data_IF_954421384992
#
_entry.id   IF_954421384992
#
_cell.length_a   1.000
_cell.length_b   1.000
_cell.length_c   1.000
_cell.angle_alpha   90.00
_cell.angle_beta   90.00
_cell.angle_gamma   90.00
#
_symmetry.space_group_name_H-M   'P 1'
#
loop_
_entity.id
_entity.type
_entity.pdbx_description
1 polymer ?
#
# COMPACT_ATOMS: atom_id res chain seq x y z
N UNK A 1 2.14 15.75 -31.63
CA UNK A 1 2.72 14.41 -31.81
C UNK A 1 3.33 14.09 -30.37
N UNK A 2 3.03 12.62 -30.44
CA UNK A 2 2.81 12.50 -28.94
C UNK A 2 4.20 11.75 -28.73
N UNK A 3 4.97 12.61 -27.78
CA UNK A 3 6.34 12.14 -27.67
C UNK A 3 7.09 10.48 -27.52
N UNK A 4 7.67 10.47 -27.87
CA UNK A 4 8.31 8.71 -27.93
C UNK A 4 9.55 9.03 -26.50
N UNK A 5 9.76 8.47 -25.24
CA UNK A 5 10.71 8.12 -25.19
C UNK A 5 11.16 6.52 -25.01
N UNK A 6 12.60 6.28 -24.55
CA UNK A 6 13.14 4.77 -24.67
C UNK A 6 12.88 5.22 -23.05
N UNK A 7 12.81 3.89 -22.14
CA UNK A 7 13.34 3.62 -20.66
C UNK A 7 13.61 2.07 -20.91
N UNK A 8 14.76 1.74 -20.55
CA UNK A 8 15.40 0.21 -20.64
C UNK A 8 15.28 -0.18 -21.59
N UNK A 9 15.45 0.49 -22.76
CA UNK A 9 15.33 0.08 -24.07
C UNK A 9 14.07 -0.01 -25.03
N UNK A 10 13.00 0.32 -23.95
CA UNK A 10 11.17 -0.26 -24.25
C UNK A 10 10.90 1.43 -24.80
N UNK A 11 9.98 1.53 -25.68
CA UNK A 11 9.79 2.50 -26.24
C UNK A 11 8.56 2.88 -25.29
N UNK A 12 7.86 3.98 -25.25
CA UNK A 12 7.07 4.63 -24.50
C UNK A 12 6.40 5.91 -25.43
N UNK A 13 5.30 5.40 -25.43
CA UNK A 13 4.37 6.70 -25.99
C UNK A 13 4.07 7.33 -24.95
N UNK A 14 4.32 8.66 -24.20
CA UNK A 14 4.07 9.50 -23.20
C UNK A 14 3.01 10.45 -23.87
N UNK A 15 1.81 10.74 -23.38
CA UNK A 15 0.59 11.23 -23.74
C UNK A 15 0.17 12.39 -22.75
N UNK A 16 -0.45 13.40 -23.02
CA UNK A 16 -0.70 15.06 -21.97
C UNK A 16 0.11 15.41 -20.63
N UNK A 17 1.25 15.43 -21.07
CA UNK A 17 2.23 15.87 -19.60
C UNK A 17 2.20 16.72 -19.18
N UNK A 18 1.50 18.05 -19.62
CA UNK A 18 1.12 19.22 -19.46
C UNK A 18 -0.08 18.66 -18.70
N UNK A 19 -0.72 18.09 -18.79
CA UNK A 19 -2.14 17.92 -18.40
C UNK A 19 -2.28 18.29 -16.39
N UNK A 20 -2.49 18.96 -15.73
CA UNK A 20 -2.74 19.41 -14.26
C UNK A 20 -4.28 17.93 -13.99
N UNK A 21 -3.34 17.42 -13.03
CA UNK A 21 -4.10 15.91 -12.46
C UNK A 21 -4.43 16.44 -11.28
N UNK A 22 -3.95 17.51 -10.54
CA UNK A 22 -4.39 17.41 -9.02
C UNK A 22 -4.19 19.44 -8.95
N UNK A 23 -5.64 19.80 -8.96
CA UNK A 23 -6.13 21.13 -9.83
C UNK A 23 -5.54 22.04 -8.48
N UNK A 24 -5.51 21.49 -7.20
CA UNK A 24 -5.37 22.08 -5.67
C UNK A 24 -3.95 22.45 -5.61
N UNK A 25 -2.87 22.23 -6.43
CA UNK A 25 -1.10 21.97 -6.32
C UNK A 25 -0.64 22.39 -7.81
N UNK A 26 -1.29 22.24 -8.90
CA UNK A 26 -0.77 22.06 -10.21
C UNK A 26 -0.10 21.09 -10.84
N UNK A 27 -0.03 19.79 -9.95
CA UNK A 27 0.45 18.75 -9.98
C UNK A 27 0.13 18.00 -11.44
N UNK A 28 0.91 18.32 -12.15
CA UNK A 28 1.09 18.01 -13.60
C UNK A 28 1.26 16.00 -14.08
N UNK A 29 0.36 15.65 -15.12
CA UNK A 29 1.08 14.49 -15.68
C UNK A 29 2.84 14.05 -15.55
N UNK A 30 2.93 14.78 -16.21
CA UNK A 30 4.89 14.89 -16.35
C UNK A 30 5.51 14.60 -14.92
N UNK A 31 4.88 15.32 -14.08
CA UNK A 31 5.14 15.37 -12.93
C UNK A 31 4.84 14.20 -12.22
N UNK A 32 3.66 13.46 -12.18
CA UNK A 32 3.46 12.04 -11.89
C UNK A 32 4.68 11.09 -12.36
N UNK A 33 4.74 11.39 -14.07
CA UNK A 33 5.69 10.37 -14.23
C UNK A 33 7.33 10.77 -13.72
N UNK A 34 7.62 11.95 -13.38
CA UNK A 34 9.50 11.45 -13.04
C UNK A 34 9.06 11.78 -11.66
N UNK A 35 8.06 11.55 -10.54
CA UNK A 35 7.94 11.13 -9.58
C UNK A 35 8.05 9.67 -9.35
N UNK A 36 7.13 8.72 -10.47
CA UNK A 36 7.49 7.12 -10.30
C UNK A 36 8.64 6.94 -10.75
N UNK A 37 9.25 7.41 -11.53
CA UNK A 37 10.99 7.29 -12.10
C UNK A 37 11.65 7.82 -11.01
N UNK A 38 11.85 8.40 -10.13
CA UNK A 38 12.19 8.93 -9.03
C UNK A 38 12.71 8.14 -8.05
N UNK A 39 11.48 7.82 -7.53
CA UNK A 39 11.17 6.34 -6.29
C UNK A 39 10.89 5.04 -6.85
N UNK A 40 11.39 4.86 -8.13
CA UNK A 40 11.19 3.64 -8.95
C UNK A 40 12.17 2.54 -7.82
N UNK A 41 12.93 2.70 -7.99
CA UNK A 41 14.41 1.79 -7.14
C UNK A 41 13.88 1.43 -5.79
N UNK A 42 13.06 2.10 -4.46
CA UNK A 42 12.37 2.09 -3.42
C UNK A 42 11.16 1.42 -3.88
N UNK A 43 10.36 1.56 -4.71
CA UNK A 43 9.13 1.22 -5.19
C UNK A 43 8.97 0.03 -5.91
N UNK A 44 9.59 -0.29 -6.55
CA UNK A 44 9.69 -1.65 -7.32
C UNK A 44 9.69 -3.16 -6.85
N UNK A 45 10.62 -3.06 -5.97
CA UNK A 45 10.67 -4.25 -4.95
C UNK A 45 9.51 -4.47 -4.05
N UNK A 46 8.50 -3.51 -4.49
CA UNK A 46 7.27 -3.74 -3.14
C UNK A 46 6.24 -4.23 -4.20
N UNK A 47 6.06 -4.14 -5.77
CA UNK A 47 5.49 -3.98 -6.34
C UNK A 47 6.02 -5.27 -7.38
N UNK A 48 7.14 -6.09 -7.80
CA UNK A 48 7.58 -6.95 -8.13
C UNK A 48 7.08 -8.60 -8.17
N UNK A 49 6.56 -8.97 -8.39
CA UNK A 49 5.94 -10.67 -8.65
C UNK A 49 4.89 -10.44 -8.28
N UNK A 50 3.92 -9.18 -7.93
CA UNK A 50 2.75 -8.83 -7.48
C UNK A 50 1.25 -8.48 -8.45
N UNK A 51 0.13 -8.91 -8.86
CA UNK A 51 -0.99 -8.74 -9.49
C UNK A 51 -1.39 -7.62 -8.91
N UNK A 52 -1.66 -6.37 -10.10
CA UNK A 52 -2.06 -5.08 -9.12
C UNK A 52 -3.15 -4.92 -9.55
N UNK A 53 -3.92 -4.15 -8.93
CA UNK A 53 -4.87 -3.53 -9.23
C UNK A 53 -4.81 -2.15 -9.31
N UNK A 54 -4.90 -1.49 -10.31
CA UNK A 54 -4.86 -0.48 -10.35
C UNK A 54 -6.73 0.25 -9.96
N UNK A 55 -6.39 1.88 -9.44
CA UNK A 55 -7.31 2.63 -9.48
C UNK A 55 -6.84 3.61 -10.23
N UNK A 56 -7.47 3.73 -11.07
CA UNK A 56 -7.43 4.59 -12.31
C UNK A 56 -7.82 6.34 -11.81
N UNK A 57 -7.57 7.45 -12.51
CA UNK A 57 -8.02 8.76 -12.26
C UNK A 57 -7.69 9.53 -13.51
N UNK A 58 -7.93 9.10 -14.69
CA UNK A 58 -7.22 9.95 -15.60
C UNK A 58 -7.28 11.28 -15.98
N UNK A 59 -8.79 12.04 -15.69
CA UNK A 59 -8.92 12.90 -15.46
C UNK A 59 -8.82 13.92 -14.12
N UNK A 60 -7.95 13.28 -13.24
CA UNK A 60 -7.17 13.47 -11.63
C UNK A 60 -9.15 13.14 -10.93
N UNK A 61 -8.61 13.02 -9.51
CA UNK A 61 -9.11 13.04 -8.68
C UNK A 61 -10.58 13.44 -8.80
N UNK A 62 -10.48 14.72 -8.74
CA UNK A 62 -11.97 15.23 -9.26
C UNK A 62 -13.37 14.47 -10.19
N UNK A 63 -12.40 14.03 -11.57
CA UNK A 63 -13.11 13.13 -12.16
C UNK A 63 -13.64 11.71 -12.05
N UNK A 64 -13.73 11.11 -13.32
CA UNK A 64 -13.51 9.77 -12.99
C UNK A 64 -12.58 8.95 -11.98
N UNK A 65 -13.17 7.80 -11.20
CA UNK A 65 -11.70 7.09 -10.45
C UNK A 65 -12.79 5.73 -9.98
N UNK A 66 -11.64 5.11 -11.23
CA UNK A 66 -12.39 3.15 -10.90
C UNK A 66 -11.21 2.31 -10.68
N UNK A 67 -11.37 0.84 -10.33
CA UNK A 67 -10.16 0.04 -10.32
C UNK A 67 -10.43 -0.33 -11.60
N UNK A 68 -9.09 -0.80 -12.27
CA UNK A 68 -8.93 -1.92 -13.37
C UNK A 68 -7.86 -2.68 -13.04
N UNK A 69 -8.40 -3.85 -12.83
CA UNK A 69 -7.61 -5.00 -12.51
C UNK A 69 -7.44 -6.13 -13.48
N UNK A 70 -7.79 -5.71 -14.46
CA UNK A 70 -7.92 -6.94 -15.87
C UNK A 70 -6.94 -5.93 -16.78
N UNK A 71 -6.18 -6.55 -17.36
CA UNK A 71 -4.99 -6.15 -18.63
C UNK A 71 -5.49 -5.23 -19.37
N UNK A 72 -5.15 -3.51 -19.51
CA UNK A 72 -5.74 -2.66 -20.16
C UNK A 72 -5.91 -2.80 -21.57
N UNK A 73 -6.35 -2.66 -22.43
CA UNK A 73 -6.45 -3.12 -23.97
C UNK A 73 -5.03 -1.93 -24.31
N UNK A 74 -4.40 -2.44 -25.77
CA UNK A 74 -3.41 -2.03 -25.88
C UNK A 74 -2.05 -1.93 -25.24
N UNK A 75 -2.22 -2.75 -24.03
CA UNK A 75 -0.71 -3.20 -23.03
C UNK A 75 0.02 -3.46 -23.83
N UNK A 76 1.27 -3.32 -23.72
CA UNK A 76 2.52 -3.75 -24.78
C UNK A 76 3.03 -5.23 -24.36
N UNK A 77 3.32 -5.97 -25.17
CA UNK A 77 3.55 -7.45 -25.44
C UNK A 77 4.67 -7.58 -24.50
N UNK A 78 5.90 -6.76 -24.08
CA UNK A 78 6.63 -6.99 -23.45
C UNK A 78 6.24 -6.94 -21.36
N UNK A 79 5.05 -6.12 -21.67
CA UNK A 79 4.77 -6.03 -19.90
C UNK A 79 4.54 -7.43 -19.45
N UNK A 80 4.59 -7.63 -17.88
CA UNK A 80 4.57 -9.05 -18.02
C UNK A 80 2.75 -8.85 -17.15
N UNK A 81 2.02 -10.53 -17.41
CA UNK A 81 0.96 -10.17 -16.78
C UNK A 81 1.10 -11.78 -16.57
N UNK A 82 0.02 -11.91 -15.40
CA UNK A 82 -0.13 -12.95 -14.71
C UNK A 82 -1.31 -13.27 -14.50
N UNK A 83 -2.33 -15.09 -14.74
CA UNK A 83 -3.30 -15.63 -14.61
C UNK A 83 -3.44 -15.50 -12.44
N UNK A 84 -4.55 -14.85 -12.39
CA UNK A 84 -4.73 -14.48 -10.82
C UNK A 84 -6.54 -15.36 -11.29
N UNK A 85 -6.15 -16.89 -9.77
CA UNK A 85 -7.52 -17.09 -9.26
C UNK A 85 -7.99 -16.32 -8.86
N UNK A 86 -9.43 -16.28 -8.79
CA UNK A 86 -11.00 -15.72 -8.32
C UNK A 86 -12.29 -16.77 -8.97
N UNK A 87 -13.13 -16.05 -7.89
CA UNK A 87 -14.29 -16.98 -7.72
C UNK A 87 -15.24 -17.13 -9.08
N UNK A 88 -15.01 -16.63 -9.97
CA UNK A 88 -15.70 -16.28 -11.22
C UNK A 88 -14.83 -16.35 -12.38
N UNK A 89 -13.73 -17.41 -11.61
CA UNK A 89 -12.88 -17.91 -12.76
C UNK A 89 -11.84 -17.05 -12.74
N UNK A 90 -10.58 -17.76 -13.48
CA UNK A 90 -9.13 -17.11 -13.16
C UNK A 90 -9.71 -15.56 -14.38
N UNK A 91 -8.55 -14.41 -13.62
CA UNK A 91 -8.63 -12.84 -14.50
C UNK A 91 -6.82 -12.63 -14.76
N UNK A 92 -6.69 -12.21 -15.62
CA UNK A 92 -5.07 -12.21 -16.27
C UNK A 92 -5.03 -10.74 -15.90
N UNK A 93 -4.07 -10.25 -14.82
CA UNK A 93 -3.37 -9.19 -14.19
C UNK A 93 -1.69 -8.47 -15.05
N UNK A 94 -1.82 -7.34 -14.68
CA UNK A 94 -0.65 -6.90 -14.46
C UNK A 94 0.14 -7.50 -13.81
N UNK A 95 1.56 -6.90 -13.96
CA UNK A 95 2.61 -7.34 -13.04
C UNK A 95 3.64 -6.58 -13.35
N UNK A 96 4.10 -5.35 -12.43
CA UNK A 96 4.71 -4.51 -12.87
C UNK A 96 6.65 -4.85 -12.13
N UNK A 97 7.66 -5.21 -13.47
CA UNK A 97 8.76 -5.86 -12.93
C UNK A 97 9.88 -4.80 -12.94
N UNK A 98 9.89 -3.59 -13.45
CA UNK A 98 10.91 -2.73 -13.69
C UNK A 98 10.48 -1.78 -14.42
N UNK A 99 11.19 -0.50 -14.20
CA UNK A 99 11.49 0.89 -15.09
C UNK A 99 10.32 1.07 -15.73
N UNK A 100 10.71 0.39 -16.83
CA UNK A 100 9.75 0.78 -17.93
C UNK A 100 8.11 0.70 -17.41
N UNK A 101 8.09 -0.93 -16.89
CA UNK A 101 6.43 -1.46 -16.96
C UNK A 101 5.75 -0.33 -15.82
N UNK A 102 6.59 -0.12 -14.63
CA UNK A 102 6.57 1.10 -13.88
C UNK A 102 6.20 2.18 -14.90
N UNK A 103 6.41 2.68 -15.72
CA UNK A 103 6.48 4.17 -15.98
C UNK A 103 5.23 4.06 -17.20
N UNK A 104 4.88 2.62 -17.66
CA UNK A 104 3.99 3.16 -18.67
C UNK A 104 2.71 2.75 -17.65
N UNK A 105 2.95 1.89 -16.75
CA UNK A 105 1.33 2.12 -16.03
C UNK A 105 1.30 3.33 -15.05
N UNK A 106 1.78 4.19 -14.96
CA UNK A 106 1.79 5.09 -14.37
C UNK A 106 1.45 6.31 -15.45
N UNK A 107 1.73 6.28 -17.08
CA UNK A 107 1.01 6.68 -17.63
C UNK A 107 -0.91 6.41 -18.01
N UNK A 108 -1.30 6.05 -17.19
CA UNK A 108 -2.12 5.41 -17.29
C UNK A 108 -3.13 6.10 -16.35
N UNK A 109 -2.18 6.94 -15.20
CA UNK A 109 -2.78 7.32 -14.36
C UNK A 109 -3.13 6.19 -12.94
N UNK A 110 -2.71 6.00 -12.47
CA UNK A 110 -2.63 5.03 -11.97
C UNK A 110 -2.12 5.37 -9.60
N UNK A 111 -3.61 4.82 -9.07
CA UNK A 111 -2.66 4.13 -7.43
C UNK A 111 -2.24 2.81 -8.20
N UNK A 112 -1.63 2.54 -6.98
CA UNK A 112 -0.85 0.92 -7.23
C UNK A 112 -1.26 0.44 -5.91
N UNK A 113 -1.69 -0.63 -6.48
CA UNK A 113 -2.64 -1.99 -4.81
C UNK A 113 -2.37 -2.93 -5.41
N UNK A 114 -1.31 -3.22 -4.22
CA UNK A 114 -0.83 -4.77 -3.85
C UNK A 114 -1.44 -5.63 -3.56
N UNK A 115 -1.61 -7.06 -3.18
CA UNK A 115 -2.00 -8.47 -2.57
C UNK A 115 -0.77 -8.18 -1.48
N UNK A 116 -1.03 -9.23 -0.65
CA UNK A 116 -0.12 -9.76 0.27
C UNK A 116 0.34 -11.24 0.16
N UNK A 117 0.61 -11.39 -1.27
CA UNK A 117 1.00 -12.30 -1.70
C UNK A 117 2.14 -12.07 -3.53
N UNK A 118 2.42 -13.06 -3.57
CA UNK A 118 3.49 -13.35 -4.78
C UNK A 118 2.85 -14.15 -6.38
N UNK A 119 2.99 -13.85 -7.20
CA UNK A 119 2.45 -15.04 -8.31
C UNK A 119 2.92 -16.49 -8.25
N UNK A 120 4.15 -16.61 -7.66
CA UNK A 120 4.98 -17.60 -8.02
C UNK A 120 4.52 -18.45 -6.89
N UNK A 121 3.64 -18.20 -5.29
CA UNK A 121 2.89 -18.50 -4.64
C UNK A 121 1.86 -18.49 -3.99
N UNK A 122 0.85 -18.28 -5.03
CA UNK A 122 -0.46 -17.04 -4.66
C UNK A 122 -1.64 -17.75 -3.64
N UNK A 123 -1.08 -18.89 -3.07
CA UNK A 123 -1.59 -19.70 -2.07
C UNK A 123 -0.89 -19.22 -0.62
N UNK A 124 0.50 -18.85 -0.46
CA UNK A 124 0.89 -18.40 0.84
C UNK A 124 1.05 -16.72 0.69
N UNK A 125 0.78 -16.24 1.45
CA UNK A 125 0.79 -14.62 2.14
C UNK A 125 2.37 -14.42 2.67
N UNK A 126 2.88 -13.59 1.99
CA UNK A 126 4.41 -13.36 2.21
C UNK A 126 4.56 -12.00 2.64
N UNK A 127 3.00 -11.03 3.14
CA UNK A 127 3.31 -10.19 4.06
C UNK A 127 1.91 -10.02 5.01
N UNK A 128 2.59 -9.06 6.14
CA UNK A 128 0.87 -9.29 7.04
C UNK A 128 0.79 -7.50 7.02
N UNK A 129 -0.30 -7.22 7.18
CA UNK A 129 -1.15 -5.86 7.09
C UNK A 129 -2.18 -5.56 8.20
N UNK A 130 -2.21 -4.23 8.45
CA UNK A 130 -2.75 -3.75 9.11
C UNK A 130 -3.32 -2.34 8.83
N UNK A 131 -4.89 -1.96 8.39
CA UNK A 131 -5.03 -0.75 8.18
C UNK A 131 -5.84 -0.08 9.27
N UNK A 132 -5.02 1.09 9.69
CA UNK A 132 -5.64 1.61 10.54
C UNK A 132 -6.58 2.70 10.40
N UNK A 133 -7.56 2.31 10.34
CA UNK A 133 -9.09 3.28 9.89
C UNK A 133 -9.34 4.08 11.44
N UNK A 134 -9.09 5.65 11.34
CA UNK A 134 -9.33 6.69 12.59
C UNK A 134 -10.99 6.68 12.32
N UNK A 135 -11.84 6.86 12.89
CA UNK A 135 -13.24 7.08 12.99
C UNK A 135 -13.48 8.50 13.70
N UNK A 136 -13.70 9.35 12.72
CA UNK A 136 -13.97 10.85 13.59
C UNK A 136 -14.57 11.19 15.14
N UNK A 137 -13.83 12.21 15.85
CA UNK A 137 -13.11 12.64 15.61
C UNK A 137 -11.41 12.06 15.85
N UNK A 138 -11.16 10.95 16.06
CA UNK A 138 -10.01 10.39 15.95
C UNK A 138 -9.46 10.63 14.17
N UNK A 139 -7.55 10.30 14.41
CA UNK A 139 -7.39 10.78 13.67
C UNK A 139 -6.08 9.88 13.66
N UNK A 140 -4.68 10.26 12.71
CA UNK A 140 -3.60 9.34 12.60
C UNK A 140 -2.71 9.45 14.10
N UNK A 141 -3.38 10.06 14.69
CA UNK A 141 -2.56 10.07 16.15
C UNK A 141 -3.04 8.87 17.21
N UNK A 142 -4.27 8.86 16.84
CA UNK A 142 -5.03 7.61 17.65
C UNK A 142 -4.43 6.52 16.78
N UNK A 143 -4.39 6.38 15.50
CA UNK A 143 -3.50 5.71 15.01
C UNK A 143 -2.27 5.08 15.32
N UNK A 144 -1.36 5.74 15.58
CA UNK A 144 -0.01 5.98 16.02
C UNK A 144 0.46 5.16 17.01
N UNK A 145 -0.65 5.37 18.29
CA UNK A 145 -0.80 4.66 19.58
C UNK A 145 -1.43 3.25 19.68
N UNK A 146 -2.64 3.29 18.59
CA UNK A 146 -2.81 1.58 18.07
C UNK A 146 -1.26 0.98 17.22
N UNK A 147 -0.94 1.81 16.50
CA UNK A 147 0.33 1.15 16.07
C UNK A 147 1.45 0.50 17.11
N UNK A 148 1.80 1.36 17.91
CA UNK A 148 2.41 1.46 19.05
C UNK A 148 2.60 -0.04 19.73
N UNK A 149 1.14 0.03 20.06
CA UNK A 149 0.83 -1.37 20.52
C UNK A 149 0.63 -2.57 19.53
N UNK A 150 0.28 -2.27 18.80
CA UNK A 150 0.67 -3.95 17.67
C UNK A 150 2.07 -4.24 17.29
N UNK A 151 2.69 -3.10 17.77
CA UNK A 151 4.21 -3.27 17.25
C UNK A 151 5.19 -4.19 18.51
N UNK A 152 4.68 -3.97 19.70
CA UNK A 152 5.10 -4.56 20.28
C UNK A 152 4.48 -6.16 20.72
N UNK A 153 3.39 -6.34 20.25
CA UNK A 153 2.34 -7.74 20.04
C UNK A 153 3.43 -8.21 19.44
N UNK A 154 3.33 -8.09 18.22
CA UNK A 154 3.97 -8.19 16.69
C UNK A 154 5.61 -8.87 17.42
N UNK A 155 6.12 -8.24 17.88
CA UNK A 155 7.38 -8.25 18.22
C UNK A 155 7.53 -9.05 19.37
N UNK A 156 6.41 -9.80 20.44
CA UNK A 156 6.55 -10.80 21.27
C UNK A 156 6.51 -11.80 20.25
N UNK A 157 5.94 -12.15 19.30
CA UNK A 157 5.81 -13.84 18.46
C UNK A 157 6.74 -13.70 17.40
N UNK A 158 8.20 -12.05 17.81
CA UNK A 158 9.43 -12.76 16.99
C UNK A 158 8.75 -11.87 15.44
N UNK A 159 8.15 -11.15 15.31
CA UNK A 159 7.07 -10.32 13.84
C UNK A 159 8.29 -8.92 13.67
N UNK A 160 8.43 -8.35 12.93
CA UNK A 160 9.33 -7.15 13.25
C UNK A 160 8.02 -6.15 12.12
N UNK A 161 7.93 -5.10 12.50
CA UNK A 161 6.66 -4.70 12.23
C UNK A 161 6.78 -3.25 11.27
N UNK A 162 6.55 -2.43 10.41
CA UNK A 162 7.18 -1.68 9.86
C UNK A 162 5.64 -0.82 9.48
N UNK A 163 5.80 0.54 9.77
CA UNK A 163 4.91 1.72 9.61
C UNK A 163 5.02 2.09 7.90
N UNK A 164 4.28 2.87 7.43
CA UNK A 164 3.81 3.62 6.49
C UNK A 164 1.93 4.41 6.69
N UNK A 165 2.26 5.86 6.18
CA UNK A 165 0.96 5.95 6.39
C UNK A 165 0.31 6.05 4.48
N UNK A 166 -1.06 5.48 5.50
CA UNK A 166 -1.77 5.50 3.76
C UNK A 166 -1.48 6.36 2.68
N UNK A 167 -1.74 7.76 3.12
CA UNK A 167 -1.85 8.90 2.47
C UNK A 167 -3.14 9.61 2.18
N UNK A 168 -3.84 9.02 3.25
CA UNK A 168 -5.53 9.39 2.99
C UNK A 168 -5.60 10.09 4.61
N UNK A 169 -6.22 9.25 5.51
CA UNK A 169 -6.43 9.59 6.84
C UNK A 169 -5.79 8.80 8.32
N UNK A 170 -4.91 7.63 7.45
CA UNK A 170 -4.51 6.43 8.49
C UNK A 170 -3.17 5.56 8.41
N UNK A 171 -3.33 5.08 8.88
CA UNK A 171 -1.50 4.28 9.00
C UNK A 171 -1.49 2.93 8.21
N UNK A 172 -0.78 1.89 8.11
CA UNK A 172 -0.53 0.99 7.59
C UNK A 172 0.43 0.32 8.35
N UNK A 173 0.15 -0.49 9.09
CA UNK A 173 1.16 -1.76 9.89
C UNK A 173 1.42 -2.65 9.19
N UNK A 174 2.73 -3.15 8.42
CA UNK A 174 3.16 -3.78 7.80
C UNK A 174 4.32 -4.88 8.27
N UNK A 175 4.35 -6.37 8.01
CA UNK A 175 5.31 -6.82 8.90
C UNK A 175 5.70 -7.89 7.38
N UNK A 176 6.87 -8.90 7.11
CA UNK A 176 7.15 -10.09 6.39
C UNK A 176 7.01 -11.17 7.17
N UNK A 177 6.45 -12.10 6.33
CA UNK A 177 5.93 -13.36 6.94
C UNK A 177 5.74 -14.66 6.32
N UNK A 178 5.56 -15.73 6.25
CA UNK A 178 6.39 -16.32 5.69
C UNK A 178 5.87 -17.89 6.31
N UNK A 179 5.90 -19.13 5.60
CA UNK A 179 4.96 -20.55 5.69
C UNK A 179 3.06 -20.65 6.20
N UNK A 180 2.38 -19.46 5.87
CA UNK A 180 1.19 -19.37 5.95
C UNK A 180 0.36 -19.14 5.31
N UNK A 181 -1.02 -19.30 5.16
CA UNK A 181 -1.55 -18.93 4.11
C UNK A 181 -2.68 -17.63 4.27
N UNK A 182 -3.27 -16.77 3.32
CA UNK A 182 -3.56 -15.80 3.66
C UNK A 182 -4.72 -15.74 4.43
N UNK A 183 -5.51 -16.81 4.44
CA UNK A 183 -6.59 -17.47 5.83
C UNK A 183 -5.82 -17.42 6.93
N UNK A 184 -4.98 -18.36 6.99
CA UNK A 184 -4.28 -18.16 8.38
C UNK A 184 -3.81 -16.28 9.18
N UNK A 185 -2.91 -15.83 7.92
CA UNK A 185 -2.59 -14.26 7.96
C UNK A 185 -3.74 -13.36 8.52
N UNK A 186 -4.72 -13.93 7.90
CA UNK A 186 -5.94 -13.02 8.45
C UNK A 186 -6.59 -13.27 9.42
N UNK A 187 -6.52 -14.69 10.04
CA UNK A 187 -6.75 -14.86 11.09
C UNK A 187 -6.15 -14.47 12.72
N UNK A 188 -5.00 -14.68 12.26
CA UNK A 188 -3.96 -14.20 13.32
C UNK A 188 -4.29 -12.66 13.25
N UNK A 189 -4.09 -11.97 12.55
CA UNK A 189 -4.44 -10.24 12.06
C UNK A 189 -5.56 -9.90 12.96
N UNK A 190 -6.81 -10.96 12.70
CA UNK A 190 -8.42 -10.28 13.50
C UNK A 190 -7.56 -10.88 15.05
N UNK A 191 -6.83 -11.72 15.38
CA UNK A 191 -6.90 -12.03 16.49
C UNK A 191 -5.93 -10.94 17.60
N UNK A 192 -5.20 -10.33 17.01
CA UNK A 192 -4.40 -9.26 17.48
C UNK A 192 -5.26 -7.73 17.73
N UNK A 193 -6.03 -7.87 16.16
CA UNK A 193 -7.11 -6.73 16.70
C UNK A 193 -7.94 -6.96 17.47
N UNK A 194 -8.69 -7.78 17.75
CA UNK A 194 -9.73 -8.47 19.08
C UNK A 194 -8.94 -8.21 20.30
N UNK A 195 -7.15 -8.39 20.15
CA UNK A 195 -6.41 -8.27 21.46
C UNK A 195 -6.64 -6.92 21.72
N UNK A 196 -5.91 -6.12 20.69
CA UNK A 196 -5.59 -4.35 20.71
C UNK A 196 -7.23 -3.63 21.03
N UNK A 197 -8.50 -4.42 21.07
CA UNK A 197 -9.42 -3.55 21.65
C UNK A 197 -10.01 -4.11 22.40
N UNK A 198 -9.43 -5.56 23.39
CA UNK A 198 -9.60 -5.82 24.59
C UNK A 198 -8.41 -4.87 25.51
N UNK A 199 -7.06 -4.44 25.12
CA UNK A 199 -6.32 -3.64 25.66
C UNK A 199 -6.36 -2.44 25.81
N UNK A 200 -7.57 -1.20 24.52
CA UNK A 200 -7.46 -0.45 24.54
C UNK A 200 -9.15 -0.08 24.08
N UNK A 201 -9.99 -0.34 24.82
CA UNK A 201 -11.60 -0.41 23.87
C UNK A 201 -12.15 1.04 24.07
N UNK A 202 -11.52 2.03 24.43
CA UNK A 202 -11.86 3.25 24.07
C UNK A 202 -10.97 3.54 22.70
N UNK A 203 -10.12 3.08 22.13
CA UNK A 203 -8.64 3.50 21.11
C UNK A 203 -9.49 3.05 20.04
N UNK A 204 -9.34 1.42 20.28
CA UNK A 204 -9.17 0.19 19.22
C UNK A 204 -10.89 0.00 19.14
N UNK A 205 -10.75 -0.52 17.76
CA UNK A 205 -12.08 -1.53 17.02
C UNK A 205 -11.75 -2.48 16.03
N UNK A 206 -11.91 -3.65 16.22
CA UNK A 206 -11.68 -4.89 15.39
C UNK A 206 -13.21 -5.19 14.65
N UNK A 207 -14.41 -4.67 14.96
CA UNK A 207 -15.54 -4.66 14.49
C UNK A 207 -15.99 -3.65 13.04
N UNK A 208 -16.04 -4.25 11.91
CA UNK A 208 -16.39 -3.90 10.76
C UNK A 208 -17.33 -2.45 10.76
N UNK A 209 -18.42 -2.53 12.02
CA UNK A 209 -19.72 -2.12 12.29
C UNK A 209 -19.24 -0.12 12.28
N UNK A 210 -19.45 0.71 11.09
CA UNK A 210 -19.22 2.06 10.96
C UNK A 210 -19.64 2.81 12.09
N UNK A 211 -20.99 2.33 12.84
CA UNK A 211 -21.46 2.98 14.01
C UNK A 211 -21.26 3.02 15.19
N UNK A 212 -19.83 2.33 15.24
CA UNK A 212 -19.19 2.31 16.56
C UNK A 212 -17.67 2.72 16.67
N UNK A 213 -17.68 3.40 15.37
CA UNK A 213 -15.82 3.73 15.37
C UNK A 213 -16.00 5.20 15.66
N UNK A 214 -17.02 6.32 15.71
CA UNK A 214 -16.70 7.47 16.22
C UNK A 214 -15.40 7.65 17.27
N UNK A 215 -14.99 8.47 17.51
CA UNK A 215 -13.64 8.47 18.21
C UNK A 215 -12.33 7.31 18.59
N UNK A 216 -12.85 6.22 17.11
CA UNK A 216 -12.03 4.90 17.64
C UNK A 216 -10.93 4.84 16.69
N UNK A 217 -10.80 3.98 16.39
CA UNK A 217 -9.00 3.17 14.98
C UNK A 217 -9.73 1.55 14.72
N UNK A 218 -10.59 1.60 14.00
CA UNK A 218 -11.13 0.32 13.23
C UNK A 218 -9.60 -0.19 12.85
N UNK A 219 -8.74 -1.26 13.24
CA UNK A 219 -8.28 -2.10 13.00
C UNK A 219 -8.98 -2.57 11.85
N UNK A 220 -8.76 -2.70 10.81
CA UNK A 220 -8.53 -3.61 9.63
C UNK A 220 -7.65 -4.47 8.99
N UNK A 221 -8.11 -6.13 10.01
CA UNK A 221 -7.90 -7.06 9.47
C UNK A 221 -8.04 -7.90 8.27
N UNK A 222 -8.77 -7.46 7.85
CA UNK A 222 -9.19 -8.04 6.64
C UNK A 222 -8.30 -7.64 5.10
N UNK A 223 -7.85 -6.74 4.90
CA UNK A 223 -6.73 -6.30 4.45
C UNK A 223 -5.89 -7.68 3.72
N UNK A 224 -5.72 -8.43 4.68
CA UNK A 224 -5.08 -9.90 4.61
C UNK A 224 -6.00 -10.66 3.66
N UNK A 225 -6.75 -10.82 3.64
CA UNK A 225 -7.47 -11.77 2.22
C UNK A 225 -6.87 -11.70 1.53
N UNK A 226 -6.92 -12.92 0.88
CA UNK A 226 -6.16 -13.38 -1.09
C UNK A 226 -6.64 -11.97 -2.19
N UNK A 227 -7.92 -12.15 -1.77
CA UNK A 227 -8.86 -11.12 -2.75
C UNK A 227 -8.58 -9.56 -2.96
N UNK A 228 -8.31 -9.06 -1.52
CA UNK A 228 -7.30 -7.68 -0.94
C UNK A 228 -6.59 -7.50 -1.48
N UNK A 229 -6.33 -5.90 -2.18
CA UNK A 229 -5.35 -4.77 -2.16
C UNK A 229 -5.33 -3.72 -1.77
N UNK A 230 -3.85 -3.61 -0.90
CA UNK A 230 -3.82 -2.54 -0.18
C UNK A 230 -2.81 -1.56 -0.77
N UNK A 231 -3.26 -0.37 -0.85
CA UNK A 231 -2.52 0.84 -1.26
C UNK A 231 -0.64 0.58 -1.18
N UNK A 232 0.36 0.33 -2.24
CA UNK A 232 1.55 0.07 -2.25
C UNK A 232 2.29 0.95 -1.86
N UNK A 233 3.48 0.71 -0.80
CA UNK A 233 4.92 1.95 -0.22
C UNK A 233 4.75 2.99 -2.04
N UNK A 234 5.02 3.79 -1.78
CA UNK A 234 5.13 5.01 -2.12
C UNK A 234 3.89 5.51 -3.82
N UNK A 235 3.38 4.59 -3.57
CA UNK A 235 2.22 4.98 -4.52
C UNK A 235 1.95 6.56 -3.92
N UNK A 236 1.28 7.32 -5.34
CA UNK A 236 0.60 8.30 -5.02
C UNK A 236 -1.06 8.29 -4.75
N UNK A 237 -1.13 8.88 -4.16
CA UNK A 237 -3.20 8.78 -3.60
C UNK A 237 -3.89 9.65 -4.96
N UNK A 238 -5.32 9.17 -5.28
CA UNK A 238 -6.23 9.56 -6.11
C UNK A 238 -6.87 10.42 -4.89
N UNK A 239 -6.61 11.86 -4.54
CA UNK A 239 -6.98 12.90 -3.42
C UNK A 239 -6.29 14.20 -4.23
N UNK A 240 -7.30 14.97 -3.17
CA UNK A 240 -6.97 16.69 -4.08
C UNK A 240 -5.49 17.13 -4.05
N UNK A 241 -4.62 16.91 -3.20
CA UNK A 241 -3.50 16.77 -3.91
C UNK A 241 -2.55 15.68 -3.63
N UNK A 242 -1.25 16.02 -3.89
CA UNK A 242 -0.48 14.58 -4.77
C UNK A 242 0.43 13.83 -3.38
N UNK A 243 -0.59 13.42 -2.65
CA UNK A 243 -0.61 12.74 -1.06
C UNK A 243 -0.11 11.56 -1.79
N UNK A 244 0.98 11.06 -1.06
CA UNK A 244 1.92 9.44 -0.88
C UNK A 244 1.74 8.56 -0.07
N UNK A 245 1.28 7.71 0.49
CA UNK A 245 1.39 6.31 1.21
C UNK A 245 2.90 6.14 1.53
N UNK A 246 3.47 6.77 2.28
CA UNK A 246 4.87 7.10 2.50
C UNK A 246 5.20 5.67 3.49
N UNK A 247 6.08 5.82 3.65
CA UNK A 247 7.05 4.76 4.81
C UNK A 247 7.76 5.72 5.64
N UNK A 248 7.48 5.47 7.13
CA UNK A 248 7.86 6.26 8.14
C UNK A 248 8.68 5.64 9.47
N UNK A 249 9.41 6.50 10.24
CA UNK A 249 10.06 5.85 11.16
C UNK A 249 9.39 5.54 12.02
N UNK A 250 9.60 4.49 12.97
CA UNK A 250 8.90 4.82 14.66
C UNK A 250 8.96 5.59 15.32
N UNK A 251 10.65 6.66 15.56
CA UNK A 251 10.30 7.94 15.81
C UNK A 251 9.32 8.66 15.35
N UNK A 252 9.06 8.85 13.90
CA UNK A 252 8.12 10.25 13.72
C UNK A 252 6.67 9.44 13.92
N UNK A 253 6.04 8.19 13.98
CA UNK A 253 4.87 7.31 14.70
C UNK A 253 4.75 7.67 16.52
N UNK A 254 6.16 7.81 17.01
CA UNK A 254 5.91 7.89 18.58
C UNK A 254 5.78 9.57 18.81
N UNK A 255 6.37 10.37 17.87
CA UNK A 255 6.46 11.77 18.09
C UNK A 255 5.08 12.46 17.71
N UNK A 256 4.16 11.25 17.00
CA UNK A 256 2.53 12.24 16.47
C UNK A 256 1.98 12.80 17.22
N UNK A 257 1.81 14.19 17.35
CA UNK A 257 0.85 14.75 18.23
C UNK A 257 -0.05 15.57 17.45
N UNK A 258 -0.59 15.15 16.12
CA UNK A 258 -1.25 16.51 15.41
C UNK A 258 -1.37 15.36 14.19
N UNK A 259 -3.14 15.53 13.74
CA UNK A 259 -3.20 14.94 12.38
C UNK A 259 -2.74 15.35 11.49
N UNK A 260 -2.26 16.34 11.13
CA UNK A 260 -0.92 16.82 9.81
C UNK A 260 0.02 16.44 10.18
N UNK A 261 1.09 16.24 10.97
CA UNK A 261 2.26 15.22 11.24
C UNK A 261 2.73 14.15 10.27
N UNK A 262 1.80 13.12 9.63
CA UNK A 262 1.88 12.60 8.88
C UNK A 262 1.68 12.35 7.88
N UNK A 263 1.65 13.49 7.47
CA UNK A 263 0.74 13.78 5.61
C UNK A 263 2.06 13.83 4.65
N UNK A 264 2.61 13.04 4.09
CA UNK A 264 3.66 13.37 2.96
C UNK A 264 3.16 13.93 1.18
N UNK A 265 3.65 14.80 0.81
CA UNK A 265 3.67 15.26 -0.83
C UNK A 265 4.70 14.11 -1.71
N UNK A 266 4.15 14.22 -2.51
CA UNK A 266 5.62 13.42 -3.61
C UNK A 266 6.94 14.33 -3.51
N UNK A 267 6.65 15.86 -3.52
CA UNK A 267 7.97 16.60 -3.47
C UNK A 267 8.86 15.83 -1.84
N UNK A 268 8.18 15.50 -1.17
CA UNK A 268 9.20 14.87 0.09
C UNK A 268 9.40 13.81 -0.03
N UNK A 269 9.11 12.99 -1.07
CA UNK A 269 9.46 11.43 -0.84
C UNK A 269 10.92 11.48 -1.56
N UNK A 270 11.29 12.26 -2.21
CA UNK A 270 13.02 11.78 -2.71
C UNK A 270 13.89 12.75 -1.82
N UNK A 271 14.12 13.62 -0.88
CA UNK A 271 14.35 13.89 0.05
C UNK A 271 14.35 12.94 1.24
N UNK A 272 13.18 12.24 1.80
CA UNK A 272 13.36 11.05 2.73
C UNK A 272 14.06 9.92 2.26
N UNK A 273 13.96 9.23 0.87
CA UNK A 273 15.06 8.49 0.69
C UNK A 273 16.14 8.35 0.45
N UNK A 274 17.10 9.41 0.39
CA UNK A 274 18.30 10.35 0.60
C UNK A 274 19.03 10.25 2.07
N UNK A 275 17.53 10.57 2.87
CA UNK A 275 17.96 10.63 4.16
C UNK A 275 18.05 9.41 5.37
N UNK A 276 17.03 8.48 4.45
CA UNK A 276 16.60 7.13 5.28
C UNK A 276 16.90 5.91 4.62
N UNK A 277 16.73 6.00 3.01
CA UNK A 277 16.76 4.90 2.25
C UNK A 277 15.11 4.59 2.25
N UNK A 278 15.09 3.32 1.77
CA UNK A 278 13.89 2.38 1.68
C UNK A 278 13.42 2.25 2.68
N UNK A 279 12.68 3.01 3.87
CA UNK A 279 12.56 2.25 5.63
C UNK A 279 11.50 0.74 5.41
N UNK A 280 11.33 0.58 4.12
CA UNK A 280 10.33 -0.85 4.14
C UNK A 280 11.10 -1.65 3.19
N UNK A 281 12.57 -1.38 2.92
CA UNK A 281 13.41 -3.02 2.32
C UNK A 281 13.16 -3.79 3.38
N UNK A 282 13.25 -4.11 4.45
CA UNK A 282 12.91 -5.07 5.19
C UNK A 282 11.85 -6.34 4.90
N UNK A 283 11.05 -5.27 4.28
CA UNK A 283 9.76 -6.67 3.63
C UNK A 283 10.39 -6.69 2.75
N UNK A 284 11.02 -6.56 2.04
CA UNK A 284 11.38 -7.55 0.48
C UNK A 284 12.41 -8.22 1.30
N UNK A 285 13.16 -8.71 2.14
CA UNK A 285 14.27 -9.68 2.69
C UNK A 285 13.27 -10.60 3.53
N UNK A 286 13.57 -11.96 2.75
CA UNK A 286 13.10 -13.04 3.31
C UNK A 286 13.91 -13.70 4.56
N UNK A 287 14.95 -13.18 4.52
CA UNK A 287 15.55 -13.72 6.03
C UNK A 287 15.09 -12.73 7.30
N UNK A 288 14.10 -11.81 7.19
CA UNK A 288 13.66 -10.69 7.63
C UNK A 288 11.82 -11.19 7.67
N UNK A 289 11.62 -12.34 7.37
CA UNK A 289 10.16 -12.56 7.02
C UNK A 289 9.93 -13.28 9.08
N UNK A 290 9.05 -13.03 9.37
CA UNK A 290 8.19 -13.58 10.73
C UNK A 290 7.48 -14.65 10.19
N UNK A 291 7.71 -16.08 11.07
CA UNK A 291 6.48 -17.53 10.82
C UNK A 291 5.59 -17.11 11.65
N UNK A 292 3.85 -16.81 11.13
CA UNK A 292 2.65 -16.89 11.65
C UNK A 292 2.75 -17.98 13.13
N UNK A 293 2.08 -17.43 14.31
CA UNK A 293 2.38 -18.53 15.21
C UNK A 293 1.04 -19.38 14.89
N UNK A 294 1.17 -20.82 15.17
CA UNK A 294 0.53 -21.88 14.50
C UNK A 294 -0.84 -21.66 15.83
N UNK A 295 -2.10 -21.52 15.10
CA UNK A 295 -3.38 -20.87 16.30
C UNK A 295 -3.47 -22.16 17.44
N UNK A 296 -3.20 -21.04 18.59
CA UNK A 296 -3.97 -22.10 19.67
C UNK A 296 -5.22 -21.54 19.24
N UNK A 297 -5.98 -23.04 19.91
CA UNK A 297 -7.67 -22.60 20.22
C UNK A 297 -7.86 -21.86 21.29
N UNK A 298 -8.15 -20.30 21.11
CA UNK A 298 -8.12 -19.47 22.27
C UNK A 298 -9.56 -20.22 22.56
N UNK A 299 -9.54 -20.78 23.69
CA UNK A 299 -10.64 -21.31 24.66
C UNK A 299 -10.84 -19.77 25.55
#
# INVERSE_FOLDING_TARGET
MTPITEVEGRRLALSNLEKVLYPATGFTKGEVLHYYATVADALLPHLRDRPLSFLRYPDGPDGQVFFAKNVPPGTPEWVTTAEVPRSEGPARMVVVQDLASLVWAANLVTEFHTPQWVIQRPELADRLVFDLDPGAPATVVECCEVALWLRERLAADGIEAYPKTSGSKGLHLLAAVRGASSERVTEYARQLAVEAERAAPRLALHRMTRSLRPGKVFVDWSQNAARKTTAAPYTLRARAEPTVSAPVTWEEVEECRSAGTLTFMASDVAPRLQDFGDLLAPLTDAGRAGTVPEGGAAS
#
